data_IF_746767070104
#
_entry.id   IF_746767070104
#
_cell.length_a   1.000
_cell.length_b   1.000
_cell.length_c   1.000
_cell.angle_alpha   90.00
_cell.angle_beta   90.00
_cell.angle_gamma   90.00
#
_symmetry.space_group_name_H-M   'P 1'
#
loop_
_entity.id
_entity.type
_entity.pdbx_description
1 polymer ?
#
# COMPACT_ATOMS: atom_id res chain seq x y z
N UNK A 1 -15.12 7.04 -50.93
CA UNK A 1 -14.05 8.32 -51.63
C UNK A 1 -12.93 7.58 -52.26
N UNK A 2 -11.65 8.16 -52.35
CA UNK A 2 -10.69 7.38 -53.59
C UNK A 2 -9.81 7.16 -52.59
N UNK A 3 -8.75 6.03 -53.32
CA UNK A 3 -7.59 5.84 -52.52
C UNK A 3 -6.80 6.68 -52.96
N UNK A 4 -5.95 7.45 -51.66
CA UNK A 4 -4.81 8.33 -52.22
C UNK A 4 -3.91 7.55 -52.97
N UNK A 5 -2.85 6.24 -53.01
CA UNK A 5 -2.05 5.68 -53.95
C UNK A 5 -2.52 5.10 -55.16
N UNK A 6 -3.79 4.81 -55.43
CA UNK A 6 -4.40 3.97 -56.40
C UNK A 6 -5.35 4.80 -57.44
N UNK A 7 -5.76 5.67 -56.66
CA UNK A 7 -7.00 6.69 -57.32
C UNK A 7 -8.76 5.68 -57.22
N UNK A 8 -8.48 4.43 -57.10
CA UNK A 8 -9.59 3.82 -57.29
C UNK A 8 -10.46 4.05 -56.12
N UNK A 9 -12.14 4.08 -56.60
CA UNK A 9 -13.09 4.27 -56.21
C UNK A 9 -12.30 3.04 -54.51
N UNK A 10 -13.29 3.66 -53.39
CA UNK A 10 -13.74 2.64 -51.85
C UNK A 10 -14.70 3.04 -51.13
N UNK A 11 -14.92 2.62 -50.79
CA UNK A 11 -16.03 2.23 -49.88
C UNK A 11 -15.55 3.25 -48.74
N UNK A 12 -16.22 3.94 -47.76
CA UNK A 12 -15.78 4.23 -46.23
C UNK A 12 -15.19 3.71 -45.55
N UNK A 13 -15.93 2.81 -45.11
CA UNK A 13 -16.05 1.77 -43.93
C UNK A 13 -14.22 0.48 -44.52
N UNK A 14 -13.42 0.68 -45.71
CA UNK A 14 -12.76 0.06 -46.08
C UNK A 14 -11.47 -0.07 -45.75
N UNK A 15 -11.00 -1.09 -44.39
CA UNK A 15 -9.52 -0.72 -43.75
C UNK A 15 -8.22 -0.83 -44.97
N UNK A 16 -8.56 -1.56 -45.74
CA UNK A 16 -7.23 -1.83 -47.00
C UNK A 16 -7.53 -1.38 -48.12
N UNK A 17 -7.25 -0.97 -49.42
CA UNK A 17 -7.65 -0.47 -50.50
C UNK A 17 -7.51 -2.14 -51.37
N UNK A 18 -9.18 -2.66 -52.08
CA UNK A 18 -9.12 -3.76 -52.89
C UNK A 18 -7.96 -3.85 -53.72
N UNK A 19 -7.35 -2.94 -54.32
CA UNK A 19 -6.91 -2.77 -55.47
C UNK A 19 -5.10 -2.74 -55.31
N UNK A 20 -4.90 -2.13 -54.36
CA UNK A 20 -3.27 -1.95 -54.07
C UNK A 20 -2.98 -2.09 -53.23
N UNK A 21 -3.97 -2.60 -52.06
CA UNK A 21 -3.50 -3.12 -50.58
C UNK A 21 -3.32 -2.18 -49.64
N UNK A 22 -2.92 -0.40 -50.29
CA UNK A 22 -2.51 0.98 -49.28
C UNK A 22 -3.43 0.73 -47.80
N UNK A 23 -3.26 0.52 -46.97
CA UNK A 23 -4.05 1.46 -45.26
C UNK A 23 -4.69 2.25 -46.19
N UNK A 24 -6.02 2.51 -45.73
CA UNK A 24 -6.85 3.37 -45.85
C UNK A 24 -7.22 4.58 -44.58
N UNK A 25 -7.42 5.91 -44.61
CA UNK A 25 -7.32 6.53 -43.27
C UNK A 25 -8.42 6.12 -42.04
N UNK A 26 -9.12 5.20 -42.62
CA UNK A 26 -10.47 4.17 -41.95
C UNK A 26 -9.57 3.20 -41.11
N UNK A 27 -8.62 2.69 -42.12
CA UNK A 27 -7.77 1.19 -41.44
C UNK A 27 -6.89 2.11 -40.69
N UNK A 28 -6.10 2.95 -40.50
CA UNK A 28 -5.19 3.23 -40.04
C UNK A 28 -6.09 3.65 -38.66
N UNK A 29 -7.22 3.95 -38.41
CA UNK A 29 -7.13 4.56 -37.30
C UNK A 29 -8.24 3.55 -36.00
N UNK A 30 -8.89 2.35 -37.01
CA UNK A 30 -9.00 1.03 -36.46
C UNK A 30 -7.63 0.19 -36.22
N UNK A 31 -6.63 0.11 -36.86
CA UNK A 31 -5.32 0.02 -36.21
C UNK A 31 -5.15 0.27 -35.17
N UNK A 32 -4.57 1.93 -34.61
CA UNK A 32 -4.96 2.43 -33.36
C UNK A 32 -5.77 2.08 -32.22
N UNK A 33 -7.13 1.98 -32.68
CA UNK A 33 -8.44 1.49 -31.43
C UNK A 33 -7.77 -0.02 -31.24
N UNK A 34 -7.60 -0.88 -32.50
CA UNK A 34 -7.07 -2.07 -31.56
C UNK A 34 -5.86 -2.30 -30.82
N UNK A 35 -4.38 -1.18 -31.72
CA UNK A 35 -3.37 -1.04 -30.35
C UNK A 35 -4.24 -0.61 -29.28
N UNK A 36 -4.41 0.23 -28.74
CA UNK A 36 -4.70 0.93 -27.51
C UNK A 36 -5.91 0.03 -26.76
N UNK A 37 -6.48 -1.25 -27.55
CA UNK A 37 -7.34 -2.09 -26.69
C UNK A 37 -6.83 -3.11 -26.71
N UNK A 38 -5.30 -3.70 -27.00
CA UNK A 38 -4.27 -4.31 -27.01
C UNK A 38 -3.60 -3.78 -25.71
N UNK A 39 -3.47 -2.59 -25.57
CA UNK A 39 -2.69 -1.76 -24.77
C UNK A 39 -3.07 -2.27 -23.20
N UNK A 40 -4.82 -1.79 -23.49
CA UNK A 40 -5.25 -1.51 -22.35
C UNK A 40 -5.76 -3.00 -21.59
N UNK A 41 -5.99 -4.25 -22.87
CA UNK A 41 -6.30 -5.67 -22.16
C UNK A 41 -5.15 -6.09 -21.21
N UNK A 42 -3.91 -6.20 -21.63
CA UNK A 42 -2.18 -6.10 -21.65
C UNK A 42 -2.38 -5.84 -20.12
N UNK A 43 -2.41 -4.17 -19.73
CA UNK A 43 -2.84 -3.90 -18.21
C UNK A 43 -3.33 -4.27 -17.65
N UNK A 44 -4.58 -4.32 -18.29
CA UNK A 44 -5.90 -5.05 -17.14
C UNK A 44 -5.54 -6.40 -16.33
N UNK A 45 -4.72 -7.25 -17.25
CA UNK A 45 -3.60 -8.61 -17.10
C UNK A 45 -2.74 -8.48 -16.27
N UNK A 46 -2.09 -7.32 -16.23
CA UNK A 46 -1.01 -7.06 -15.83
C UNK A 46 -1.15 -6.73 -13.88
N UNK A 47 -2.61 -5.61 -13.91
CA UNK A 47 -2.69 -5.01 -12.93
C UNK A 47 -3.67 -6.12 -11.95
N UNK A 48 -4.30 -7.24 -12.33
CA UNK A 48 -4.78 -8.62 -12.27
C UNK A 48 -3.61 -9.58 -11.65
N UNK A 49 -2.43 -9.62 -11.45
CA UNK A 49 -1.29 -10.03 -10.94
C UNK A 49 -0.30 -9.40 -9.86
N UNK A 50 -1.04 -8.25 -9.86
CA UNK A 50 -0.34 -6.98 -8.76
C UNK A 50 -1.09 -7.95 -7.40
N UNK A 51 -0.07 -7.75 -6.50
CA UNK A 51 -0.75 -7.84 -4.90
C UNK A 51 -1.64 -6.99 -4.49
N UNK A 52 -2.77 -7.47 -4.39
CA UNK A 52 -4.15 -6.98 -3.52
C UNK A 52 -4.01 -6.27 -2.69
N UNK A 53 -4.09 -4.92 -2.52
CA UNK A 53 -4.11 -3.89 -0.83
C UNK A 53 -5.20 -3.05 -0.56
N UNK A 54 -5.78 -3.41 0.35
CA UNK A 54 -7.45 -2.35 1.06
C UNK A 54 -7.32 -1.39 0.37
N UNK A 55 -7.86 -0.31 -0.30
CA UNK A 55 -7.98 0.69 -0.10
C UNK A 55 -8.79 1.26 0.96
N UNK A 56 -8.46 1.95 1.95
CA UNK A 56 -9.29 2.55 3.18
C UNK A 56 -8.98 4.26 3.06
N UNK A 57 -9.73 5.22 3.48
CA UNK A 57 -9.59 6.68 3.66
C UNK A 57 -8.96 6.83 4.31
N UNK A 58 -7.89 7.68 3.98
CA UNK A 58 -6.40 8.05 5.15
C UNK A 58 -7.65 9.37 6.30
N UNK A 59 -8.39 9.75 6.22
CA UNK A 59 -8.63 10.53 6.99
C UNK A 59 -9.51 9.37 7.92
N UNK A 60 -10.11 8.45 7.54
CA UNK A 60 -11.24 7.16 8.52
C UNK A 60 -9.96 6.67 9.82
N UNK A 61 -8.93 6.17 8.42
CA UNK A 61 -7.45 5.70 9.49
C UNK A 61 -7.27 7.27 10.51
N UNK A 62 -6.82 8.14 10.01
CA UNK A 62 -6.65 9.12 11.19
C UNK A 62 -7.33 9.26 12.57
N UNK A 63 -8.85 9.24 12.14
CA UNK A 63 -10.00 9.07 13.18
C UNK A 63 -9.80 7.90 13.71
N UNK A 64 -10.01 7.21 13.44
CA UNK A 64 -9.67 5.60 14.16
C UNK A 64 -8.28 5.52 15.26
N UNK A 65 -7.60 6.00 14.60
CA UNK A 65 -6.21 6.05 15.07
C UNK A 65 -6.12 6.83 16.63
N UNK A 66 -6.95 8.24 16.16
CA UNK A 66 -6.91 8.68 17.49
C UNK A 66 -8.02 8.56 18.34
N UNK A 67 -9.16 8.01 17.89
CA UNK A 67 -10.38 7.72 19.05
C UNK A 67 -9.83 6.22 19.65
N UNK A 68 -8.76 5.50 18.89
CA UNK A 68 -8.44 3.77 19.69
C UNK A 68 -7.59 4.41 20.74
N UNK A 69 -6.84 5.38 20.55
CA UNK A 69 -5.52 5.78 21.15
C UNK A 69 -4.89 4.95 20.72
N UNK A 70 -4.37 4.72 18.96
CA UNK A 70 -3.64 3.83 18.68
C UNK A 70 -3.39 2.54 18.40
N UNK A 71 -4.47 1.61 19.47
CA UNK A 71 -5.01 0.21 19.40
C UNK A 71 -5.67 -0.07 17.96
N UNK A 72 -6.24 0.96 17.24
CA UNK A 72 -6.40 0.68 15.46
C UNK A 72 -4.82 0.44 14.72
N UNK A 73 -3.24 0.47 15.04
CA UNK A 73 -2.40 0.29 14.82
C UNK A 73 -2.43 -1.23 14.60
N UNK A 74 -2.49 -1.55 15.75
CA UNK A 74 -2.18 -3.34 15.88
C UNK A 74 -3.25 -3.77 14.80
N UNK A 75 -4.15 -3.48 14.97
CA UNK A 75 -5.19 -4.23 13.95
C UNK A 75 -4.88 -3.38 12.59
N UNK A 76 -4.18 -2.70 12.25
CA UNK A 76 -3.97 -2.41 11.08
C UNK A 76 -2.26 -3.16 10.73
N UNK A 77 -1.60 -3.58 11.42
CA UNK A 77 -0.27 -4.24 10.43
C UNK A 77 -1.08 -5.66 11.20
N UNK A 78 -1.65 -6.12 11.82
CA UNK A 78 -2.08 -7.59 11.57
C UNK A 78 -3.17 -7.91 10.80
N UNK A 79 -4.05 -7.01 9.58
CA UNK A 79 -4.81 -7.54 8.50
C UNK A 79 -3.75 -6.82 7.21
N UNK A 80 -2.43 -6.01 7.65
CA UNK A 80 -1.68 -6.27 6.36
C UNK A 80 -0.83 -7.12 6.19
N UNK A 81 -0.39 -7.93 7.27
CA UNK A 81 0.50 -8.71 7.34
C UNK A 81 0.32 -9.78 6.06
N UNK A 82 -0.43 -10.29 6.11
CA UNK A 82 -0.22 -11.09 4.64
C UNK A 82 -0.27 -10.09 2.76
N UNK A 83 -0.83 -9.15 2.55
CA UNK A 83 -0.38 -8.37 2.17
C UNK A 83 0.72 -7.85 1.72
N UNK A 84 1.43 -7.29 2.78
CA UNK A 84 2.50 -6.97 2.83
C UNK A 84 3.46 -7.59 2.11
N UNK A 85 3.71 -8.90 3.34
CA UNK A 85 4.57 -9.95 2.71
C UNK A 85 4.63 -10.66 1.35
N UNK A 86 3.23 -10.97 0.36
CA UNK A 86 2.93 -11.06 -0.49
C UNK A 86 3.47 -10.33 -1.63
N UNK A 87 4.03 -8.90 -1.30
CA UNK A 87 4.60 -8.07 -2.52
C UNK A 87 6.14 -8.33 -2.72
N UNK A 88 6.51 -8.27 -3.43
CA UNK A 88 7.32 -8.57 -4.11
C UNK A 88 9.02 -8.24 -3.66
N UNK A 89 9.35 -8.24 -2.83
CA UNK A 89 10.29 -7.64 -1.97
C UNK A 89 11.28 -8.87 -1.58
N UNK A 90 12.59 -8.34 -0.84
CA UNK A 90 13.37 -9.09 -0.05
C UNK A 90 12.90 -8.58 1.21
N UNK A 91 12.74 -7.27 2.17
CA UNK A 91 12.25 -7.68 3.33
C UNK A 91 10.95 -8.73 3.67
N UNK A 92 11.05 -8.80 4.27
CA UNK A 92 9.18 -9.34 4.77
C UNK A 92 8.96 -8.67 6.68
N UNK A 93 7.55 -8.60 6.98
CA UNK A 93 7.36 -8.21 7.83
C UNK A 93 6.92 -9.68 9.02
N UNK A 94 7.81 -9.48 10.01
CA UNK A 94 8.09 -10.88 10.98
C UNK A 94 6.33 -11.07 11.88
N UNK A 95 5.83 -12.40 11.55
CA UNK A 95 4.77 -11.98 12.53
C UNK A 95 4.61 -11.59 13.93
N UNK A 96 5.95 -12.51 14.49
CA UNK A 96 6.01 -12.51 15.88
C UNK A 96 6.17 -10.99 16.59
N UNK A 97 6.74 -10.01 15.42
CA UNK A 97 6.99 -8.28 16.11
C UNK A 97 5.67 -8.25 15.77
N UNK A 98 4.60 -8.40 15.12
CA UNK A 98 3.25 -8.06 14.94
C UNK A 98 2.53 -8.33 16.33
N UNK A 99 2.47 -9.84 16.63
CA UNK A 99 2.45 -10.37 17.72
C UNK A 99 2.89 -9.88 19.16
N UNK A 100 4.01 -9.55 19.43
CA UNK A 100 4.49 -8.99 20.22
C UNK A 100 4.37 -7.12 20.67
N UNK A 101 3.57 -6.42 19.34
CA UNK A 101 3.28 -5.41 19.79
C UNK A 101 2.31 -5.41 19.94
N UNK A 102 0.81 -6.61 19.44
CA UNK A 102 -0.31 -7.12 20.20
C UNK A 102 -0.47 -7.37 21.69
N UNK A 103 0.77 -8.06 22.29
CA UNK A 103 0.66 -8.36 23.31
C UNK A 103 0.88 -7.45 23.87
N UNK A 104 2.16 -6.26 23.97
CA UNK A 104 2.48 -4.90 24.73
C UNK A 104 1.56 -4.06 24.99
N UNK A 105 0.82 -3.86 23.88
CA UNK A 105 -0.39 -2.51 23.38
C UNK A 105 -1.42 -3.80 24.50
N UNK A 106 -2.12 -4.40 24.29
CA UNK A 106 -3.14 -5.14 25.16
C UNK A 106 -2.45 -5.11 26.44
N UNK A 107 -1.49 -5.57 27.41
CA UNK A 107 -0.59 -5.23 28.37
C UNK A 107 -1.00 -3.54 29.02
N UNK A 108 -0.48 -2.57 28.36
CA UNK A 108 -0.89 -0.96 28.38
C UNK A 108 -2.59 -0.79 28.83
N UNK A 109 -3.42 -1.60 28.47
CA UNK A 109 -4.71 -1.28 28.65
C UNK A 109 -5.52 -2.05 29.42
N UNK A 110 -4.94 -3.47 29.84
CA UNK A 110 -5.74 -4.59 31.02
C UNK A 110 -4.78 -4.00 32.32
N UNK A 111 -3.75 -3.82 32.25
CA UNK A 111 -2.69 -3.77 33.20
C UNK A 111 -2.44 -1.97 33.83
N UNK A 112 -3.35 -1.83 34.22
CA UNK A 112 -3.01 -0.13 34.27
C UNK A 112 -2.39 0.23 35.66
N UNK A 113 -1.69 1.23 36.30
CA UNK A 113 -0.88 1.10 37.40
C UNK A 113 -2.32 0.55 38.44
N UNK A 114 -2.86 0.97 38.50
CA UNK A 114 -3.75 1.00 40.03
C UNK A 114 -4.45 -0.50 39.63
N UNK A 115 -4.68 -1.01 38.34
CA UNK A 115 -5.02 -2.75 38.67
C UNK A 115 -3.72 -3.23 38.94
N UNK A 116 -2.81 -2.75 38.03
CA UNK A 116 -1.57 -3.78 39.03
C UNK A 116 -0.97 -3.88 40.17
N UNK A 117 -1.06 -2.34 40.82
CA UNK A 117 -0.82 -2.54 42.55
C UNK A 117 -1.90 -3.42 43.07
N UNK A 118 -3.04 -3.58 42.78
CA UNK A 118 -3.99 -4.58 43.30
C UNK A 118 -4.11 -6.18 43.04
N UNK A 119 -3.29 -6.58 41.82
CA UNK A 119 -3.16 -7.68 41.63
C UNK A 119 -1.84 -8.91 42.16
N UNK A 120 -0.98 -7.53 41.53
CA UNK A 120 0.48 -7.66 42.56
C UNK A 120 0.76 -7.23 43.79
N UNK A 121 -0.09 -8.13 45.05
CA UNK A 121 0.08 -7.24 46.51
C UNK A 121 1.77 -7.62 46.73
N UNK A 122 2.25 -6.24 46.96
CA UNK A 122 3.95 -5.92 47.77
C UNK A 122 4.84 -5.33 46.45
N UNK A 123 3.92 -5.06 45.45
CA UNK A 123 4.25 -3.59 44.77
C UNK A 123 3.78 -2.24 44.83
N UNK A 124 4.97 -1.49 45.38
CA UNK A 124 4.78 -0.11 46.03
C UNK A 124 3.88 0.91 44.87
N UNK A 125 3.41 1.77 44.85
CA UNK A 125 2.77 2.30 43.96
C UNK A 125 3.87 3.17 42.27
N UNK A 126 5.19 3.47 43.48
CA UNK A 126 5.91 3.86 42.33
C UNK A 126 6.70 2.86 40.92
N UNK A 127 6.82 2.08 42.19
CA UNK A 127 7.83 0.24 41.06
C UNK A 127 6.25 0.36 40.23
N UNK A 128 4.70 0.63 40.37
CA UNK A 128 3.49 0.17 39.33
C UNK A 128 4.07 0.95 38.54
N UNK A 129 4.06 2.30 38.27
CA UNK A 129 4.34 3.13 37.33
C UNK A 129 5.13 3.15 36.54
N UNK A 130 6.38 2.67 37.16
CA UNK A 130 8.28 2.37 36.61
C UNK A 130 7.68 1.61 35.47
N UNK A 131 6.96 0.16 35.98
CA UNK A 131 6.21 -0.96 35.27
C UNK A 131 5.81 -0.21 33.79
N UNK A 132 4.74 0.30 34.16
CA UNK A 132 3.52 0.97 33.11
C UNK A 132 4.63 1.85 32.40
N UNK A 133 5.45 2.76 32.71
CA UNK A 133 6.31 3.41 31.80
C UNK A 133 7.12 2.85 30.89
N UNK A 134 8.37 1.75 31.23
CA UNK A 134 8.41 0.63 30.69
C UNK A 134 7.98 -0.03 29.35
N UNK A 135 6.36 -0.58 29.99
CA UNK A 135 5.86 -1.05 29.10
C UNK A 135 5.72 0.16 27.71
N UNK A 136 4.90 1.05 28.26
CA UNK A 136 4.63 1.92 26.97
C UNK A 136 5.87 2.61 26.32
N UNK A 137 7.00 3.03 26.60
CA UNK A 137 8.30 3.03 26.16
C UNK A 137 8.46 1.75 25.48
N UNK A 138 8.33 0.76 25.26
CA UNK A 138 8.63 -0.16 24.64
C UNK A 138 7.65 -0.48 23.57
N UNK A 139 5.61 -0.23 23.56
CA UNK A 139 5.18 0.20 22.51
C UNK A 139 5.53 0.61 21.77
N UNK A 140 5.85 2.10 22.06
CA UNK A 140 6.36 3.71 21.39
C UNK A 140 7.87 2.57 20.25
N UNK A 141 8.60 2.08 20.98
CA UNK A 141 9.90 1.51 20.14
C UNK A 141 8.98 0.79 19.01
N UNK A 142 8.59 -0.41 19.81
CA UNK A 142 8.16 -1.19 18.45
C UNK A 142 7.29 -1.02 17.57
N UNK A 143 5.86 0.25 17.90
CA UNK A 143 5.32 0.62 16.73
C UNK A 143 6.34 1.39 15.55
N UNK A 144 7.25 2.37 16.12
CA UNK A 144 8.27 2.83 15.32
C UNK A 144 9.28 1.98 14.48
N UNK A 145 9.56 0.73 14.80
CA UNK A 145 10.19 -0.03 14.34
C UNK A 145 9.35 -0.82 13.34
N UNK A 146 8.37 -1.20 13.66
CA UNK A 146 7.17 -2.47 12.57
C UNK A 146 7.28 -1.32 11.33
N UNK A 147 6.75 0.47 11.86
CA UNK A 147 6.73 1.22 10.90
C UNK A 147 7.85 1.06 9.72
N UNK A 148 9.36 1.21 10.43
CA UNK A 148 10.53 1.36 9.33
C UNK A 148 10.51 0.05 8.82
N UNK A 149 10.20 -0.96 9.07
CA UNK A 149 9.61 -2.14 8.37
C UNK A 149 9.23 -2.09 7.08
N UNK A 150 7.88 -2.09 7.57
CA UNK A 150 6.89 -1.70 6.61
C UNK A 150 7.67 -0.33 5.31
N UNK A 151 8.01 0.66 5.87
CA UNK A 151 8.29 1.79 4.87
C UNK A 151 9.28 0.93 3.99
N UNK A 152 10.41 -0.31 4.45
CA UNK A 152 11.16 -0.49 3.62
C UNK A 152 10.95 -1.66 2.50
N UNK A 153 9.93 -2.37 2.92
CA UNK A 153 8.78 -2.52 2.18
C UNK A 153 8.08 -2.60 0.99
N UNK A 154 7.81 -1.30 1.41
CA UNK A 154 6.97 -0.75 0.05
C UNK A 154 7.85 -0.09 -0.62
N UNK A 155 8.99 0.77 -0.06
CA UNK A 155 10.32 1.45 -0.88
C UNK A 155 10.69 0.12 -1.77
N UNK A 156 11.15 -1.38 -1.64
CA UNK A 156 11.67 -2.24 -1.88
C UNK A 156 10.55 -2.13 -3.49
N UNK A 157 9.44 -2.56 -3.16
CA UNK A 157 8.19 -2.89 -3.96
C UNK A 157 8.22 -1.36 -5.01
N UNK A 158 8.12 -0.46 -4.42
CA UNK A 158 7.99 0.45 -5.62
C UNK A 158 9.27 0.39 -6.67
N UNK A 159 10.88 0.16 -5.87
CA UNK A 159 11.68 0.20 -7.10
C UNK A 159 11.46 -1.02 -7.89
N UNK A 160 10.35 -2.10 -8.03
CA UNK A 160 10.83 -2.19 -9.27
C UNK A 160 10.06 -1.93 -10.04
N UNK A 161 9.13 -0.73 -10.11
CA UNK A 161 8.40 0.18 -11.19
C UNK A 161 8.45 1.23 -11.36
N UNK A 162 10.22 1.62 -10.69
CA UNK A 162 10.38 3.01 -10.57
C UNK A 162 11.78 3.05 -9.93
N UNK A 163 12.81 4.10 -10.73
CA UNK A 163 13.99 3.80 -9.84
C UNK A 163 14.27 3.96 -8.46
N UNK A 164 15.37 3.71 -8.13
CA UNK A 164 15.41 3.43 -6.48
C UNK A 164 15.55 4.28 -5.51
N UNK A 165 16.28 5.67 -6.69
CA UNK A 165 16.24 7.26 -6.03
C UNK A 165 15.05 7.55 -5.79
N UNK A 166 13.84 7.32 -6.81
CA UNK A 166 12.50 8.07 -6.87
C UNK A 166 11.61 7.47 -5.70
N UNK A 167 11.33 5.87 -5.93
CA UNK A 167 10.48 5.01 -5.18
C UNK A 167 10.97 5.85 -3.68
N UNK A 168 12.04 5.85 -2.70
CA UNK A 168 12.41 6.31 -1.79
C UNK A 168 11.73 7.61 -1.55
N UNK A 169 12.08 8.58 -2.64
CA UNK A 169 11.74 10.08 -2.31
C UNK A 169 10.05 10.30 -3.00
N UNK A 170 9.22 8.96 -3.18
CA UNK A 170 8.16 9.29 -3.72
C UNK A 170 6.90 8.35 -2.90
N UNK A 171 7.65 7.21 -2.05
CA UNK A 171 7.13 6.00 -1.23
C UNK A 171 7.41 6.79 0.22
N UNK A 172 6.77 7.34 1.16
CA UNK A 172 7.40 7.24 2.40
C UNK A 172 8.26 7.70 2.92
N UNK A 173 8.22 9.33 2.09
CA UNK A 173 9.86 9.86 2.00
C UNK A 173 9.90 10.51 3.50
N UNK A 174 9.02 11.00 4.00
CA UNK A 174 9.39 11.61 5.52
C UNK A 174 9.30 10.17 6.80
N UNK A 175 10.49 10.67 7.84
CA UNK A 175 10.61 9.48 8.44
C UNK A 175 9.74 10.42 9.80
N UNK A 176 9.58 11.74 9.92
CA UNK A 176 9.18 12.59 10.66
C UNK A 176 7.63 11.97 11.16
N UNK A 177 6.72 11.80 9.89
CA UNK A 177 5.97 11.64 9.71
C UNK A 177 5.13 10.45 10.03
N UNK A 178 6.12 9.91 9.42
CA UNK A 178 5.80 7.97 10.20
C UNK A 178 6.08 8.03 11.89
N UNK A 179 7.10 8.74 12.07
CA UNK A 179 6.93 8.73 13.78
C UNK A 179 5.66 9.05 14.17
N UNK A 180 5.04 10.50 14.06
CA UNK A 180 4.03 10.61 14.53
C UNK A 180 2.69 9.84 13.82
N UNK A 181 2.86 9.47 13.12
CA UNK A 181 1.47 9.26 12.20
C UNK A 181 1.45 7.79 11.98
N UNK A 182 2.66 6.38 12.33
CA UNK A 182 2.47 5.87 12.11
C UNK A 182 1.86 4.71 11.41
N UNK A 183 0.83 3.90 11.52
CA UNK A 183 -0.24 3.44 10.77
C UNK A 183 -0.64 4.31 9.90
N UNK A 184 -1.75 5.22 10.17
CA UNK A 184 -2.05 6.61 9.35
C UNK A 184 -1.22 7.07 7.94
N UNK A 185 0.05 7.26 8.34
CA UNK A 185 0.65 7.64 6.95
C UNK A 185 1.59 6.84 6.41
N UNK A 186 1.59 5.25 6.75
CA UNK A 186 1.34 3.99 5.74
C UNK A 186 0.41 3.65 4.85
N UNK A 187 -1.07 3.97 5.67
CA UNK A 187 -2.06 3.95 4.44
C UNK A 187 -1.81 4.66 3.60
N UNK A 188 -1.82 5.95 3.78
CA UNK A 188 -1.75 7.25 2.98
C UNK A 188 -0.75 6.63 1.04
N UNK A 189 0.57 5.68 1.92
CA UNK A 189 1.62 5.23 0.79
C UNK A 189 0.88 4.02 0.56
N UNK A 190 0.02 3.54 1.00
CA UNK A 190 -0.52 2.36 0.25
C UNK A 190 -1.53 2.45 -0.57
N UNK A 191 -2.35 3.47 -0.51
CA UNK A 191 -3.24 3.97 -1.10
C UNK A 191 -2.51 5.09 -2.38
N UNK A 192 -1.51 5.64 -2.28
CA UNK A 192 -1.07 5.93 -2.82
C UNK A 192 0.16 5.08 -4.28
N UNK A 193 0.39 4.31 -3.73
CA UNK A 193 0.60 3.17 -4.13
C UNK A 193 -0.25 2.03 -5.33
N UNK A 194 -1.62 1.87 -4.77
CA UNK A 194 -2.76 1.61 -5.11
C UNK A 194 -3.36 2.49 -7.08
N UNK A 195 -3.61 3.98 -6.59
CA UNK A 195 -3.16 5.23 -7.13
C UNK A 195 -2.44 4.74 -8.80
N UNK A 196 -0.55 4.82 -7.95
CA UNK A 196 0.14 4.54 -8.85
C UNK A 196 0.15 3.12 -10.04
N UNK A 197 -1.00 1.90 -9.76
CA UNK A 197 -0.97 0.78 -10.48
C UNK A 197 0.19 0.30 -9.94
N UNK A 198 0.99 0.77 -8.79
CA UNK A 198 1.92 -0.66 -8.10
C UNK A 198 1.18 -1.75 -7.51
N UNK A 199 0.10 -1.70 -6.90
CA UNK A 199 -0.87 -2.53 -6.10
C UNK A 199 -2.66 -2.70 -6.69
N UNK A 200 -3.02 -3.90 -6.70
CA UNK A 200 -4.37 -3.71 -6.99
C UNK A 200 -5.23 -3.07 -6.43
N UNK A 201 -6.37 -2.20 -6.21
CA UNK A 201 -7.42 -2.29 -5.19
C UNK A 201 -8.12 -3.60 -4.91
N UNK A 202 -8.41 -4.26 -3.48
CA UNK A 202 -9.18 -4.84 -2.78
C UNK A 202 -10.31 -3.76 -2.62
N UNK A 203 -11.66 -4.07 -3.09
CA UNK A 203 -12.74 -3.37 -2.79
C UNK A 203 -13.38 -4.34 -1.37
#
# INVERSE_FOLDING_TARGET
MKCTSCGAPLEISCEKCPYCGTVTPYGEEKFRERESQKKDDERKKALEKLPAMKFVASSFVAVLYVFTMGLYSVYWYAMRLKPLNSLATKSKLPAWLVALFAVLYAGLFLLPPEITEYIVSGIDEESAYTVFDIVLALVMLSSVWLAFIVRKILQEHAANFMEKSQAVNTIAPSSVMMILFGAAYLQIQVNKMIKMNMCSAKI
#
